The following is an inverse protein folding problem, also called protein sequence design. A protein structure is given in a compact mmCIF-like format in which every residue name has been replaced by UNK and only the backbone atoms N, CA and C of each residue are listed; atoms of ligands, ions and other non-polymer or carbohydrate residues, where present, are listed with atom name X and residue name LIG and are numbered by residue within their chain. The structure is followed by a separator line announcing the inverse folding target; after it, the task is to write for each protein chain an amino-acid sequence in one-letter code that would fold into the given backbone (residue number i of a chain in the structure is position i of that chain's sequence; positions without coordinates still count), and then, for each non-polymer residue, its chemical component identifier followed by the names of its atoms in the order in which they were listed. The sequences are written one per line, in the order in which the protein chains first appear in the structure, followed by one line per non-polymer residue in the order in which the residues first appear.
data_IF_575270801287
#
_entry.id   IF_575270801287
#
_cell.length_a   1.000
_cell.length_b   1.000
_cell.length_c   1.000
_cell.angle_alpha   90.00
_cell.angle_beta   90.00
_cell.angle_gamma   90.00
#
_symmetry.space_group_name_H-M   'P 1'
#
loop_
_entity.id
_entity.type
_entity.pdbx_description
1 polymer ?
#
# COMPACT_ATOMS: atom_id res chain seq x y z
N UNK A 1 -17.46 -20.68 14.27
CA UNK A 1 -17.45 -19.04 14.62
C UNK A 1 -16.60 -18.93 14.50
N UNK A 2 -15.86 -17.95 13.27
CA UNK A 2 -14.64 -17.61 12.64
C UNK A 2 -14.43 -16.49 13.47
N UNK A 3 -13.63 -16.63 14.11
CA UNK A 3 -12.61 -15.47 15.13
C UNK A 3 -12.81 -14.31 14.02
N UNK A 4 -13.20 -12.86 14.01
CA UNK A 4 -13.01 -12.12 13.03
C UNK A 4 -11.92 -11.54 13.29
N UNK A 5 -10.98 -11.88 12.79
CA UNK A 5 -9.55 -11.61 13.49
C UNK A 5 -8.96 -10.00 12.21
N UNK A 6 -9.04 -9.59 13.19
CA UNK A 6 -9.24 -7.95 12.96
C UNK A 6 -8.46 -7.72 11.48
N UNK A 7 -6.96 -7.99 11.20
CA UNK A 7 -5.88 -7.90 10.02
C UNK A 7 -6.56 -8.47 8.84
N UNK A 8 -6.69 -9.62 9.04
CA UNK A 8 -7.65 -10.67 8.07
C UNK A 8 -9.22 -9.70 7.36
N UNK A 9 -9.43 -8.80 7.78
CA UNK A 9 -10.78 -8.05 7.39
C UNK A 9 -9.83 -6.59 7.22
N UNK A 10 -8.83 -6.02 7.42
CA UNK A 10 -8.24 -5.03 6.72
C UNK A 10 -7.55 -5.93 5.77
N UNK A 11 -7.30 -6.72 5.78
CA UNK A 11 -6.73 -7.38 4.45
C UNK A 11 -7.35 -7.27 3.34
N UNK A 12 -8.81 -7.38 3.37
CA UNK A 12 -9.92 -7.55 2.38
C UNK A 12 -10.20 -6.08 1.61
N UNK A 13 -10.07 -5.26 2.78
CA UNK A 13 -10.15 -3.86 2.65
C UNK A 13 -8.96 -3.63 1.46
N UNK A 14 -7.70 -3.59 1.98
CA UNK A 14 -6.62 -2.95 1.14
C UNK A 14 -6.57 -4.31 -0.23
N UNK A 15 -7.43 -5.28 -0.39
CA UNK A 15 -7.49 -5.84 -1.60
C UNK A 15 -8.43 -5.25 -2.62
N UNK A 16 -9.37 -4.64 -2.04
CA UNK A 16 -10.48 -3.42 -2.51
C UNK A 16 -9.97 -2.30 -3.11
N UNK A 17 -8.97 -2.05 -2.15
CA UNK A 17 -8.54 -1.03 -2.43
C UNK A 17 -7.19 -0.83 -4.15
N UNK A 18 -6.46 -2.09 -3.88
CA UNK A 18 -5.32 -2.32 -4.87
C UNK A 18 -5.98 -2.81 -6.18
N UNK A 19 -7.29 -3.52 -6.20
CA UNK A 19 -8.03 -3.64 -7.77
C UNK A 19 -7.99 -1.89 -8.36
N UNK A 20 -8.62 -0.87 -7.79
CA UNK A 20 -8.59 0.36 -8.31
C UNK A 20 -7.73 0.39 -9.01
N UNK A 21 -6.43 0.55 -7.68
CA UNK A 21 -4.73 1.37 -7.87
C UNK A 21 -4.04 0.33 -9.54
N UNK A 22 -4.63 -1.26 -9.71
CA UNK A 22 -4.54 -1.87 -10.55
C UNK A 22 -5.22 -1.71 -12.18
N UNK A 23 -6.32 -1.37 -11.85
CA UNK A 23 -6.91 -0.72 -13.15
C UNK A 23 -6.33 0.46 -13.17
N UNK A 24 -6.21 1.69 -12.90
CA UNK A 24 -5.16 3.04 -12.51
C UNK A 24 -3.83 2.54 -13.91
N UNK A 25 -3.40 1.67 -13.32
CA UNK A 25 -1.87 0.97 -13.18
C UNK A 25 -1.81 0.40 -14.53
N UNK A 26 -3.37 -0.37 -15.44
CA UNK A 26 -3.42 -0.93 -16.71
C UNK A 26 -3.61 0.26 -17.61
N UNK A 27 -4.32 0.95 -17.18
CA UNK A 27 -4.85 1.61 -18.12
C UNK A 27 -3.77 2.73 -18.42
N UNK A 28 -2.72 2.63 -17.39
CA UNK A 28 -1.54 3.96 -17.87
C UNK A 28 -0.28 2.93 -18.58
N UNK A 29 -0.58 1.55 -18.30
CA UNK A 29 0.24 1.38 -19.78
C UNK A 29 -0.20 1.11 -21.03
N UNK A 30 -1.30 1.53 -21.33
CA UNK A 30 -2.24 1.13 -22.58
C UNK A 30 -1.68 2.68 -23.55
N UNK A 31 -1.74 3.83 -22.75
CA UNK A 31 -2.13 4.98 -23.38
C UNK A 31 -1.29 6.23 -22.18
N UNK A 32 -0.49 7.49 -22.33
CA UNK A 32 -1.06 8.21 -21.76
C UNK A 32 -2.36 8.64 -20.97
N UNK A 33 -2.15 8.61 -19.31
CA UNK A 33 -3.04 8.86 -18.58
C UNK A 33 -3.57 10.44 -18.88
N UNK A 34 -4.82 10.80 -19.12
CA UNK A 34 -5.30 12.44 -19.06
C UNK A 34 -5.17 13.02 -17.21
N UNK A 35 -5.29 14.20 -17.34
CA UNK A 35 -5.02 14.84 -15.76
C UNK A 35 -5.95 14.25 -14.82
N UNK A 36 -7.44 14.38 -15.59
CA UNK A 36 -8.72 13.47 -14.33
C UNK A 36 -8.13 11.83 -14.34
N UNK A 37 -7.35 11.25 -14.82
CA UNK A 37 -6.89 9.69 -15.05
C UNK A 37 -5.68 10.05 -13.97
N UNK A 38 -4.66 11.03 -13.69
CA UNK A 38 -3.87 11.27 -13.21
C UNK A 38 -3.91 11.10 -11.86
N UNK A 39 -4.94 11.77 -11.55
CA UNK A 39 -5.65 12.64 -10.32
C UNK A 39 -6.04 10.95 -9.80
N UNK A 40 -6.82 10.52 -10.78
CA UNK A 40 -7.58 9.35 -10.25
C UNK A 40 -6.29 8.29 -9.67
N UNK A 41 -5.41 7.93 -10.52
CA UNK A 41 -4.70 7.27 -9.98
C UNK A 41 -3.34 7.43 -9.08
N UNK A 42 -3.70 8.59 -8.73
CA UNK A 42 -2.89 9.45 -7.16
C UNK A 42 -3.35 9.04 -6.34
N UNK A 43 -5.29 9.79 -6.26
CA UNK A 43 -5.77 9.23 -5.14
C UNK A 43 -6.07 7.58 -5.07
N UNK A 44 -6.08 6.95 -5.83
CA UNK A 44 -5.71 5.14 -5.67
C UNK A 44 -4.75 4.71 -4.55
N UNK A 45 -3.41 5.36 -4.93
CA UNK A 45 -2.58 5.54 -4.50
C UNK A 45 -2.39 6.14 -2.98
N UNK A 46 -2.86 7.13 -2.18
CA UNK A 46 -3.23 7.65 -1.32
C UNK A 46 -3.80 6.85 0.21
N UNK A 47 -5.18 6.25 -0.63
CA UNK A 47 -6.15 5.41 0.29
C UNK A 47 -5.25 3.95 0.23
N UNK A 48 -4.46 3.42 -0.83
CA UNK A 48 -4.15 2.22 -0.79
C UNK A 48 -2.68 2.16 -0.27
N UNK A 49 -2.41 2.98 0.20
CA UNK A 49 -1.11 3.24 1.14
C UNK A 49 -1.90 3.09 2.43
N UNK A 50 -2.89 4.15 2.91
CA UNK A 50 -2.98 4.12 4.35
C UNK A 50 -3.57 3.18 4.71
N UNK A 51 -4.58 1.95 3.76
CA UNK A 51 -5.02 0.32 4.16
C UNK A 51 -3.87 -0.15 3.68
N UNK A 52 -2.98 0.15 3.52
CA UNK A 52 -1.76 -0.96 3.22
C UNK A 52 -1.04 -1.27 4.44
N UNK A 53 -0.93 0.24 5.89
CA UNK A 53 0.09 0.45 6.58
C UNK A 53 -0.80 -0.22 7.75
N UNK A 54 -2.50 0.23 7.83
CA UNK A 54 -3.46 -0.29 8.96
C UNK A 54 -3.13 -2.05 8.74
N UNK A 55 -3.16 -2.54 7.78
CA UNK A 55 -3.21 -4.04 7.39
C UNK A 55 -1.48 -4.56 8.24
N UNK A 56 -0.54 -3.48 7.76
CA UNK A 56 0.35 -4.41 8.47
C UNK A 56 0.89 -4.27 9.98
N UNK A 57 0.06 -2.62 10.80
CA UNK A 57 0.06 -2.87 11.83
C UNK A 57 -0.98 -3.58 12.28
N UNK A 58 -2.02 -3.79 12.11
CA UNK A 58 -2.95 -5.65 12.66
C UNK A 58 -2.53 -6.55 12.46
N UNK A 59 -1.51 -6.26 11.40
CA UNK A 59 -0.86 -8.14 11.29
C UNK A 59 0.25 -8.15 12.40
N UNK A 60 0.82 -7.28 12.52
CA UNK A 60 1.66 -7.07 13.26
C UNK A 60 1.50 -7.43 14.86
N UNK A 61 0.49 -6.37 15.25
CA UNK A 61 -0.12 -6.56 16.41
C UNK A 61 -0.60 -8.20 16.76
N UNK A 62 -1.20 -9.12 15.82
CA UNK A 62 -1.46 -10.13 16.04
C UNK A 62 -0.40 -11.21 16.06
N UNK A 63 0.59 -10.78 16.06
CA UNK A 63 1.72 -11.64 16.03
C UNK A 63 3.10 -11.24 17.39
N UNK A 64 1.94 -10.45 18.06
CA UNK A 64 2.72 -9.76 19.41
C UNK A 64 3.66 -8.94 19.52
N UNK A 65 3.69 -7.91 17.92
CA UNK A 65 4.40 -6.82 17.85
C UNK A 65 3.55 -5.53 17.75
N UNK A 66 3.50 -4.72 19.56
CA UNK A 66 2.82 -3.50 19.50
C UNK A 66 3.43 -2.47 19.55
N UNK A 67 2.59 -1.36 19.69
CA UNK A 67 3.33 0.30 19.90
C UNK A 67 3.16 0.92 18.37
N UNK A 68 2.69 0.14 17.49
CA UNK A 68 2.68 0.78 16.28
C UNK A 68 2.08 2.03 15.86
N UNK A 69 2.43 3.29 15.64
CA UNK A 69 1.42 4.21 15.53
C UNK A 69 0.82 4.93 14.44
N UNK A 70 1.92 4.80 13.52
CA UNK A 70 1.87 5.32 12.25
C UNK A 70 2.44 4.14 10.94
N UNK A 71 2.23 5.09 9.61
CA UNK A 71 2.87 4.42 8.72
C UNK A 71 4.46 4.46 8.74
N UNK A 72 5.21 4.93 9.25
CA UNK A 72 6.74 5.06 8.96
C UNK A 72 7.13 3.85 9.98
N UNK A 73 6.64 3.64 11.25
CA UNK A 73 7.22 2.35 12.07
C UNK A 73 6.35 1.40 11.73
N UNK A 74 5.35 1.78 10.80
CA UNK A 74 4.50 0.01 10.57
C UNK A 74 5.40 -0.01 9.41
N UNK A 75 5.62 0.48 8.71
CA UNK A 75 6.88 0.65 7.35
C UNK A 75 8.36 -0.36 7.59
N UNK A 76 9.16 0.10 8.69
CA UNK A 76 10.49 -0.28 9.43
C UNK A 76 10.23 -1.60 9.94
N UNK A 77 8.99 -1.25 10.74
CA UNK A 77 8.48 -2.80 11.54
C UNK A 77 8.19 -3.91 10.70
N UNK A 78 7.52 -3.82 9.51
CA UNK A 78 7.12 -4.53 8.36
C UNK A 78 8.49 -5.09 7.87
N UNK A 79 9.50 -3.97 7.41
CA UNK A 79 10.33 -4.57 6.48
C UNK A 79 11.69 -5.27 7.45
N UNK A 80 11.91 -5.31 8.63
CA UNK A 80 12.30 -5.49 9.87
C UNK A 80 12.20 -7.77 10.31
N UNK A 81 10.56 -7.53 9.97
CA UNK A 81 10.14 -8.79 10.16
C UNK A 81 9.90 -9.56 8.27
N UNK A 82 10.69 -9.03 7.77
CA UNK A 82 10.17 -9.90 6.36
C UNK A 82 8.99 -9.42 5.69
N UNK A 83 7.85 -8.91 5.60
CA UNK A 83 6.68 -8.60 5.78
C UNK A 83 6.43 -7.90 3.81
N UNK A 84 7.44 -6.94 4.15
CA UNK A 84 7.97 -6.31 2.92
C UNK A 84 9.65 -6.32 2.61
N UNK A 85 9.68 -6.40 1.76
CA UNK A 85 11.38 -6.77 1.00
C UNK A 85 12.17 -5.49 0.63
N UNK A 86 11.29 -4.09 -0.07
CA UNK A 86 11.48 -2.77 -0.34
C UNK A 86 11.71 -1.96 1.13
N UNK A 87 12.21 -1.83 1.79
CA UNK A 87 11.37 -1.03 3.06
C UNK A 87 12.14 0.65 2.80
N UNK A 88 12.86 0.60 1.68
CA UNK A 88 13.40 2.00 0.77
C UNK A 88 11.71 2.56 -0.10
N UNK A 89 10.87 1.49 -0.53
CA UNK A 89 10.29 2.17 -1.41
C UNK A 89 9.04 2.55 -0.38
N UNK A 90 8.38 1.83 0.41
CA UNK A 90 7.75 1.92 1.69
C UNK A 90 7.56 3.70 2.35
N UNK A 91 9.22 3.55 2.85
CA UNK A 91 9.90 5.10 3.07
C UNK A 91 9.49 6.04 2.12
N UNK A 92 9.48 5.91 1.02
CA UNK A 92 9.89 6.89 -0.33
C UNK A 92 7.62 7.28 -0.54
N UNK A 93 7.26 6.09 0.06
CA UNK A 93 5.48 6.11 -0.56
C UNK A 93 5.09 7.32 0.59
N UNK A 94 5.41 7.32 1.55
CA UNK A 94 5.50 8.24 2.72
C UNK A 94 5.72 9.59 2.29
N UNK A 95 6.67 9.86 1.66
CA UNK A 95 6.99 11.01 1.63
C UNK A 95 6.14 11.43 0.42
N UNK A 96 6.09 10.76 -0.80
CA UNK A 96 4.88 10.72 -2.00
C UNK A 96 3.71 11.52 -1.43
N UNK A 97 3.05 10.43 -0.06
CA UNK A 97 1.87 10.97 0.11
C UNK A 97 1.64 11.90 0.78
N UNK A 98 3.13 12.97 1.18
CA UNK A 98 2.94 14.28 2.11
C UNK A 98 2.63 15.20 0.77
N UNK A 99 3.19 14.65 -0.14
CA UNK A 99 3.35 15.58 -1.69
C UNK A 99 1.76 15.56 -2.45
N UNK A 100 1.22 14.68 -2.36
CA UNK A 100 0.18 14.76 -3.00
C UNK A 100 -0.86 15.61 -3.00
N UNK A 101 -0.90 16.45 -1.50
CA UNK A 101 -1.89 17.76 -1.27
C UNK A 101 -1.40 18.73 -2.54
N UNK A 102 0.00 18.88 -3.06
CA UNK A 102 0.41 19.92 -4.11
C UNK A 102 0.57 19.21 -5.27
N UNK A 103 -0.29 18.75 -5.57
CA UNK A 103 -0.57 17.62 -7.07
C UNK A 103 -1.73 18.53 -8.15
N UNK A 104 -1.76 19.96 -7.43
CA UNK A 104 -2.26 21.11 -8.47
C UNK A 104 -0.89 21.03 -9.40
N UNK A 105 0.59 21.15 -8.82
CA UNK A 105 1.37 21.50 -9.04
C UNK A 105 1.68 20.27 -10.41
N UNK A 106 2.29 20.33 -11.86
CA UNK A 106 2.05 19.37 -12.78
C UNK A 106 3.59 18.36 -12.45
N UNK A 107 4.68 19.53 -12.13
CA UNK A 107 5.72 18.49 -12.11
C UNK A 107 5.57 17.08 -10.34
N UNK A 108 5.10 17.80 -9.59
CA UNK A 108 5.05 17.03 -8.26
C UNK A 108 3.55 15.63 -9.01
N UNK A 109 2.67 16.36 -9.67
CA UNK A 109 1.88 15.04 -10.40
C UNK A 109 2.09 13.80 -10.64
N UNK A 110 3.11 14.25 -11.81
CA UNK A 110 4.15 13.47 -12.80
C UNK A 110 5.20 12.30 -11.91
N UNK A 111 6.19 13.42 -10.79
CA UNK A 111 6.76 12.66 -10.48
C UNK A 111 6.13 11.73 -9.68
N UNK A 112 5.52 12.02 -8.66
CA UNK A 112 4.26 10.84 -7.75
C UNK A 112 3.58 9.74 -8.93
N UNK A 113 2.91 9.95 -10.31
CA UNK A 113 2.63 9.22 -11.03
C UNK A 113 3.42 8.38 -11.31
N UNK A 114 4.59 8.39 -12.03
CA UNK A 114 5.92 7.83 -12.06
C UNK A 114 6.24 7.24 -11.32
N UNK A 115 6.86 7.19 -9.81
CA UNK A 115 6.67 6.51 -8.65
C UNK A 115 6.07 5.92 -8.15
N UNK A 116 4.63 5.67 -8.70
CA UNK A 116 3.28 5.15 -8.58
C UNK A 116 3.62 3.58 -9.31
N UNK A 117 3.32 3.89 -10.78
CA UNK A 117 3.45 2.86 -11.57
C UNK A 117 4.83 2.06 -11.18
N UNK A 118 6.01 3.02 -11.13
CA UNK A 118 7.45 2.16 -11.74
C UNK A 118 8.18 1.42 -10.00
N UNK A 119 7.77 1.79 -8.92
CA UNK A 119 7.94 1.06 -7.66
C UNK A 119 6.90 0.53 -6.35
N UNK A 120 6.16 2.22 -6.78
CA UNK A 120 5.02 1.79 -5.14
C UNK A 120 4.54 0.64 -5.88
N UNK A 121 3.53 0.55 -6.67
CA UNK A 121 2.50 -0.55 -7.11
C UNK A 121 3.30 -1.79 -6.92
N UNK A 122 4.33 -2.41 -7.66
CA UNK A 122 4.97 -3.46 -7.21
C UNK A 122 5.54 -4.05 -6.25
N UNK A 123 5.70 -2.89 -4.88
CA UNK A 123 5.56 -2.96 -3.80
C UNK A 123 4.39 -3.33 -2.81
N UNK A 124 3.16 -2.86 -3.28
CA UNK A 124 1.93 -3.42 -3.03
C UNK A 124 2.03 -4.52 -3.09
N UNK A 125 1.95 -5.28 -4.54
CA UNK A 125 1.50 -6.09 -5.06
C UNK A 125 2.46 -7.55 -4.34
N UNK A 126 3.48 -7.19 -4.01
CA UNK A 126 4.49 -7.41 -3.15
C UNK A 126 3.82 -8.34 -1.66
N UNK A 127 3.08 -7.07 -0.79
CA UNK A 127 2.57 -6.99 0.43
C UNK A 127 1.40 -8.23 0.13
N UNK A 128 1.03 -7.64 -1.12
CA UNK A 128 -0.35 -8.20 -1.23
C UNK A 128 -0.28 -10.05 -1.17
N UNK A 129 0.74 -10.23 -2.27
CA UNK A 129 1.11 -11.87 -2.03
C UNK A 129 2.04 -12.53 -0.86
N UNK A 130 2.44 -11.44 0.59
CA UNK A 130 3.03 -11.80 1.26
C UNK A 130 1.79 -12.22 2.77
N UNK A 131 0.78 -11.25 2.09
CA UNK A 131 -0.35 -11.61 3.06
C UNK A 131 -1.22 -12.86 2.66
N UNK A 132 -1.61 -13.59 1.22
CA UNK A 132 -2.17 -13.94 1.28
C UNK A 132 -1.37 -15.23 1.39
N UNK A 133 -0.47 -15.36 0.95
CA UNK A 133 0.38 -16.60 1.74
C UNK A 133 0.09 -16.92 3.17
N UNK A 134 0.56 -15.95 4.49
CA UNK A 134 -0.06 -15.86 5.36
C UNK A 134 -1.49 -16.32 5.83
N UNK A 135 -2.48 -15.99 4.93
CA UNK A 135 -3.43 -16.00 5.40
C UNK A 135 -4.27 -17.86 5.23
N UNK A 136 -3.48 -18.18 3.84
CA UNK A 136 -3.55 -19.29 3.62
C UNK A 136 -2.86 -20.60 4.70
N UNK A 137 -1.87 -20.35 4.92
CA UNK A 137 -0.81 -21.03 5.64
C UNK A 137 -1.61 -21.37 6.87
N UNK A 138 -2.66 -20.36 7.51
CA UNK A 138 -3.08 -20.65 9.07
C UNK A 138 -2.60 -19.86 9.94
N UNK A 139 -1.85 -18.74 9.46
CA UNK A 139 -0.85 -18.11 10.61
C UNK A 139 -1.72 -18.03 12.19
N UNK A 140 -0.83 -18.57 13.20
CA UNK A 140 -1.62 -18.58 14.52
C UNK A 140 -1.00 -17.51 15.01
N UNK A 141 -1.23 -16.35 16.05
CA UNK A 141 -0.83 -15.63 17.26
C UNK A 141 0.79 -16.46 17.82
#
# INVERSE_FOLDING_TARGET
MTHDIRWQQRFSNYTKAMQNLSEAVALAGQRPLSNLEQQGLIQAFEFTHELAWNVLKDFMEFKGISGLIGSRDASRSAFKNGLVTDGEAWMDMIKARNQTSHTYNVDVANDVAQSILSRFYPAFVALSQTLSTRLIEGDTA
#
